data_IF_623353771864
#
_entry.id   IF_623353771864
#
_cell.length_a   1.000
_cell.length_b   1.000
_cell.length_c   1.000
_cell.angle_alpha   90.00
_cell.angle_beta   90.00
_cell.angle_gamma   90.00
#
_symmetry.space_group_name_H-M   'P 1'
#
loop_
_entity.id
_entity.type
_entity.pdbx_description
1 polymer ?
#
# COMPACT_ATOMS: atom_id res chain seq x y z
N UNK A 1 -4.74 -10.62 -3.72
CA UNK A 1 -3.49 -9.56 -4.18
C UNK A 1 -2.86 -9.37 -3.25
N UNK A 2 -1.76 -8.87 -3.22
CA UNK A 2 -0.91 -8.43 -1.88
C UNK A 2 -0.19 -7.22 -3.16
N UNK A 3 -0.16 -6.27 -2.29
CA UNK A 3 1.06 -4.82 -2.64
C UNK A 3 1.97 -4.40 -1.99
N UNK A 4 3.27 -4.30 -2.24
CA UNK A 4 4.72 -4.08 -1.44
C UNK A 4 5.05 -2.20 -1.75
N UNK A 5 4.79 -2.03 -0.84
CA UNK A 5 5.52 -0.47 -0.24
C UNK A 5 6.67 -0.05 0.68
N UNK A 6 7.31 0.58 0.46
CA UNK A 6 8.45 1.31 1.33
C UNK A 6 8.36 2.47 1.84
N UNK A 7 8.64 2.81 2.82
CA UNK A 7 8.57 4.55 3.75
C UNK A 7 9.66 3.89 4.02
N UNK A 8 10.98 5.37 3.85
CA UNK A 8 11.77 5.58 4.63
C UNK A 8 11.89 6.71 5.52
N UNK A 9 13.12 7.41 6.14
CA UNK A 9 12.66 8.45 7.28
C UNK A 9 12.87 7.71 8.43
N UNK A 10 13.29 6.21 9.37
CA UNK A 10 13.27 5.86 10.27
C UNK A 10 14.47 5.78 10.97
N UNK A 11 15.64 6.85 10.81
CA UNK A 11 17.01 6.93 11.19
C UNK A 11 17.18 7.65 12.98
N UNK A 12 16.17 7.24 13.28
CA UNK A 12 15.82 8.16 15.12
C UNK A 12 16.36 7.76 15.84
N UNK A 13 16.53 7.69 16.65
CA UNK A 13 17.65 7.79 18.20
C UNK A 13 18.80 6.43 17.52
N UNK A 14 19.47 6.89 16.32
CA UNK A 14 20.57 5.71 16.06
C UNK A 14 20.72 4.33 15.47
N UNK A 15 19.03 4.27 15.40
CA UNK A 15 18.64 2.51 14.70
C UNK A 15 19.16 2.18 13.46
N UNK A 16 19.86 1.36 13.20
CA UNK A 16 19.87 0.57 12.37
C UNK A 16 18.93 0.44 11.15
N UNK A 17 18.05 0.37 11.39
CA UNK A 17 16.54 0.50 10.69
C UNK A 17 16.28 1.43 10.03
N UNK A 18 16.27 1.39 8.68
CA UNK A 18 15.54 3.39 8.25
C UNK A 18 14.69 2.77 7.70
N UNK A 19 14.40 1.69 6.98
CA UNK A 19 13.19 1.55 6.20
C UNK A 19 12.32 0.56 6.92
N UNK A 20 10.76 1.16 6.50
CA UNK A 20 9.61 0.15 6.89
C UNK A 20 9.23 -0.25 5.33
N UNK A 21 9.26 -1.84 5.67
CA UNK A 21 8.37 -2.28 4.04
C UNK A 21 7.39 -2.59 5.15
N UNK A 22 5.87 -2.60 3.59
CA UNK A 22 4.63 -2.53 4.18
C UNK A 22 4.27 -3.52 2.99
N UNK A 23 4.13 -4.88 3.24
CA UNK A 23 2.82 -5.75 2.26
C UNK A 23 1.29 -5.46 2.94
N UNK A 24 1.03 -5.20 2.11
CA UNK A 24 -1.02 -5.07 2.62
C UNK A 24 -1.33 -5.99 1.14
N UNK A 25 -2.31 -6.95 2.12
CA UNK A 25 -3.27 -7.63 1.29
C UNK A 25 -4.87 -6.74 0.84
N UNK A 26 -4.90 -6.69 -0.36
CA UNK A 26 -5.79 -6.09 -1.07
C UNK A 26 -7.45 -6.42 -0.79
N UNK A 27 -7.68 -7.54 -0.66
CA UNK A 27 -8.87 -8.21 -0.32
C UNK A 27 -9.46 -7.83 1.60
N UNK A 28 -8.29 -8.34 2.39
CA UNK A 28 -8.83 -7.88 3.88
C UNK A 28 -8.20 -7.09 4.58
N UNK A 29 -7.17 -5.86 3.81
CA UNK A 29 -6.52 -5.05 4.13
C UNK A 29 -5.54 -5.33 5.37
N UNK A 30 -5.18 -6.78 5.34
CA UNK A 30 -4.12 -7.03 6.41
C UNK A 30 -2.52 -6.72 5.81
N UNK A 31 -1.96 -5.84 6.91
CA UNK A 31 -0.96 -5.03 6.84
C UNK A 31 0.05 -6.20 7.45
N UNK A 32 1.23 -6.41 6.81
CA UNK A 32 2.63 -6.75 7.33
C UNK A 32 3.42 -5.87 7.22
N UNK A 33 4.48 -6.04 8.20
CA UNK A 33 5.28 -4.58 8.34
C UNK A 33 6.76 -5.10 8.71
N UNK A 34 7.75 -4.84 7.92
CA UNK A 34 9.01 -5.26 8.30
C UNK A 34 10.29 -4.26 8.40
N UNK A 35 10.45 -3.77 9.69
CA UNK A 35 11.59 -2.56 9.75
C UNK A 35 12.72 -3.66 8.86
N UNK A 36 13.22 -2.55 8.45
CA UNK A 36 14.81 -3.12 7.54
C UNK A 36 16.01 -1.62 7.85
N UNK A 37 17.34 -2.33 7.17
CA UNK A 37 18.04 -1.58 7.17
C UNK A 37 18.60 -1.42 5.73
N UNK A 38 17.82 -1.96 5.00
CA UNK A 38 18.33 -1.32 3.23
C UNK A 38 17.18 -2.08 2.36
N UNK A 39 16.70 -1.53 1.13
CA UNK A 39 15.51 -1.52 0.22
C UNK A 39 16.68 -2.69 -1.03
N UNK A 40 16.79 -3.76 -0.98
CA UNK A 40 17.64 -5.06 -1.64
C UNK A 40 16.56 -6.25 -2.52
N UNK A 41 16.87 -6.59 -3.40
CA UNK A 41 16.17 -7.95 -3.66
C UNK A 41 15.58 -8.69 -2.87
N UNK A 42 17.28 -9.20 -2.19
CA UNK A 42 16.74 -9.92 -1.15
C UNK A 42 15.72 -9.37 0.22
N UNK A 43 16.03 -8.37 1.05
CA UNK A 43 15.60 -7.98 1.96
C UNK A 43 14.40 -8.16 1.82
N UNK A 44 13.21 -8.01 0.40
CA UNK A 44 11.90 -8.43 -0.06
C UNK A 44 11.81 -9.16 -0.15
N UNK A 45 12.65 -10.51 -0.60
CA UNK A 45 12.22 -11.67 -1.06
C UNK A 45 12.46 -12.62 0.45
N UNK A 46 12.78 -11.83 1.49
CA UNK A 46 12.98 -12.45 2.84
C UNK A 46 11.73 -12.22 3.67
N UNK A 47 11.20 -10.95 3.17
CA UNK A 47 9.97 -10.73 3.91
C UNK A 47 8.76 -11.32 3.70
N UNK A 48 8.75 -11.37 2.14
CA UNK A 48 7.64 -12.26 1.15
C UNK A 48 7.77 -13.64 1.46
N UNK A 49 8.61 -14.22 2.01
CA UNK A 49 9.44 -15.71 2.24
C UNK A 49 8.41 -15.86 3.80
N UNK A 50 8.66 -14.71 4.50
CA UNK A 50 7.71 -15.08 5.74
C UNK A 50 6.32 -14.92 5.60
N UNK A 51 6.00 -14.58 4.49
CA UNK A 51 4.39 -14.50 4.35
C UNK A 51 3.48 -15.17 3.31
N UNK A 52 4.45 -15.92 2.77
CA UNK A 52 4.28 -17.11 1.86
C UNK A 52 3.91 -18.19 2.65
N UNK A 53 4.91 -18.11 3.66
CA UNK A 53 4.68 -19.42 5.06
C UNK A 53 3.23 -19.40 5.56
N UNK A 54 2.90 -18.45 5.45
CA UNK A 54 1.26 -18.37 5.92
C UNK A 54 0.31 -18.53 4.65
N UNK A 55 0.26 -17.55 3.79
CA UNK A 55 -0.64 -17.99 3.32
C UNK A 55 0.64 -17.26 1.32
N UNK A 56 -0.06 -17.79 0.14
CA UNK A 56 1.01 -17.77 -1.07
C UNK A 56 0.16 -16.70 -1.53
N UNK A 57 -0.07 -15.95 -2.35
CA UNK A 57 -0.54 -15.10 -2.65
C UNK A 57 -0.49 -15.60 -4.10
N UNK A 58 -1.52 -15.07 -5.15
CA UNK A 58 -1.62 -15.26 -6.93
C UNK A 58 -0.83 -14.18 -7.77
N UNK A 59 -0.93 -13.36 -6.76
CA UNK A 59 -0.90 -11.44 -7.30
C UNK A 59 0.37 -11.03 -6.67
N UNK A 60 1.32 -10.38 -7.33
CA UNK A 60 1.97 -9.31 -6.27
C UNK A 60 2.09 -8.02 -7.23
N UNK A 61 1.42 -7.15 -6.87
CA UNK A 61 1.74 -5.33 -7.18
C UNK A 61 2.59 -5.08 -6.54
N UNK A 62 3.89 -4.43 -7.55
CA UNK A 62 4.80 -3.49 -7.09
C UNK A 62 5.12 -2.43 -8.15
N UNK A 63 5.39 -1.23 -7.29
CA UNK A 63 6.65 -0.66 -8.75
C UNK A 63 7.24 -1.32 -9.50
N UNK A 64 7.99 -0.47 -10.53
CA UNK A 64 9.07 -0.27 -11.33
C UNK A 64 10.30 -0.01 -10.36
N UNK A 65 10.26 -0.27 -9.62
CA UNK A 65 11.69 0.29 -8.79
C UNK A 65 12.66 -1.36 -9.64
N UNK A 66 13.83 -1.29 -9.70
CA UNK A 66 14.81 -1.72 -10.15
C UNK A 66 14.87 -3.13 -9.41
N UNK A 67 14.75 -2.79 -7.98
CA UNK A 67 14.82 -3.92 -7.33
C UNK A 67 13.56 -5.28 -7.30
N UNK A 68 12.34 -4.68 -8.05
CA UNK A 68 11.74 -5.32 -8.12
C UNK A 68 11.57 -6.24 -9.60
N UNK A 69 12.34 -5.54 -10.33
CA UNK A 69 12.92 -6.19 -12.09
C UNK A 69 14.03 -6.96 -12.34
N UNK A 70 14.39 -7.12 -11.06
CA UNK A 70 15.63 -8.00 -11.23
C UNK A 70 15.34 -9.65 -11.58
N UNK A 71 16.51 -10.07 -12.02
CA UNK A 71 16.12 -11.60 -12.59
C UNK A 71 15.69 -12.53 -11.31
N UNK A 72 16.38 -12.20 -10.05
CA UNK A 72 16.98 -13.14 -9.38
C UNK A 72 15.34 -12.89 -8.33
N UNK A 73 14.66 -11.71 -8.22
CA UNK A 73 13.37 -11.28 -7.84
C UNK A 73 11.94 -12.03 -8.61
N UNK A 74 12.20 -11.92 -9.79
CA UNK A 74 11.30 -12.42 -11.32
C UNK A 74 11.23 -14.10 -10.96
N UNK A 75 12.51 -14.66 -10.69
CA UNK A 75 12.86 -16.39 -10.96
C UNK A 75 12.28 -16.42 -9.73
N UNK A 76 12.13 -15.77 -7.88
CA UNK A 76 11.85 -16.22 -6.81
C UNK A 76 9.87 -16.09 -6.80
N UNK A 77 9.43 -15.19 -7.71
CA UNK A 77 8.25 -15.29 -7.96
C UNK A 77 7.13 -15.98 -8.67
N UNK A 78 8.39 -16.51 -10.00
CA UNK A 78 8.11 -17.78 -11.15
C UNK A 78 8.00 -19.07 -10.15
N UNK A 79 9.07 -19.31 -9.09
CA UNK A 79 9.25 -20.53 -7.92
C UNK A 79 7.83 -20.52 -7.47
N UNK A 80 7.32 -19.48 -6.68
CA UNK A 80 6.03 -19.66 -5.97
C UNK A 80 4.45 -19.43 -7.19
N UNK A 81 4.90 -19.63 -8.49
CA UNK A 81 3.74 -19.40 -8.92
C UNK A 81 3.06 -18.10 -8.81
N UNK A 82 3.67 -17.18 -8.52
CA UNK A 82 2.88 -15.69 -8.00
C UNK A 82 3.54 -14.66 -9.47
N UNK A 83 1.98 -14.21 -10.53
CA UNK A 83 2.03 -13.30 -11.52
C UNK A 83 2.25 -11.55 -10.64
N UNK A 84 3.59 -11.11 -10.69
CA UNK A 84 3.89 -9.82 -11.01
C UNK A 84 3.12 -8.92 -11.39
N UNK A 85 2.15 -8.11 -10.94
CA UNK A 85 1.99 -7.27 -11.65
C UNK A 85 2.60 -5.86 -11.03
N UNK A 86 3.07 -4.99 -12.38
CA UNK A 86 4.19 -3.93 -12.13
C UNK A 86 3.31 -2.63 -12.33
N UNK A 87 2.75 -1.49 -11.36
CA UNK A 87 2.12 -0.45 -11.41
C UNK A 87 2.56 0.48 -12.27
N UNK A 88 2.24 1.26 -13.62
CA UNK A 88 2.43 2.09 -14.12
C UNK A 88 3.01 3.57 -13.37
N UNK A 89 3.89 4.28 -13.76
CA UNK A 89 3.86 5.34 -12.97
C UNK A 89 2.57 6.42 -13.08
N UNK A 90 2.15 7.05 -12.13
CA UNK A 90 1.21 7.56 -11.88
C UNK A 90 -0.29 6.78 -12.29
N UNK A 91 -0.81 5.82 -11.38
CA UNK A 91 -1.80 5.10 -10.99
C UNK A 91 -2.41 5.32 -9.52
N UNK A 92 -2.75 6.48 -9.76
CA UNK A 92 -3.43 7.42 -8.07
C UNK A 92 -4.53 6.21 -7.36
N UNK A 93 -5.10 5.26 -8.02
CA UNK A 93 -6.33 4.24 -7.08
C UNK A 93 -5.35 3.40 -6.76
N UNK A 94 -4.45 2.44 -7.34
CA UNK A 94 -3.55 1.60 -6.86
C UNK A 94 -2.75 1.87 -6.05
N UNK A 95 -1.92 2.99 -5.95
CA UNK A 95 -1.13 3.38 -4.97
C UNK A 95 -1.37 4.34 -4.04
N UNK A 96 -2.90 4.92 -3.98
CA UNK A 96 -3.63 5.42 -3.17
C UNK A 96 -4.23 4.80 -1.83
N UNK A 97 -4.34 3.36 -2.24
CA UNK A 97 -5.03 2.31 -1.44
C UNK A 97 -3.44 2.11 -0.11
N UNK A 98 -2.19 1.99 -0.64
CA UNK A 98 -1.20 1.87 -0.13
C UNK A 98 -0.84 3.24 0.70
N UNK A 99 -1.11 3.76 0.04
CA UNK A 99 -0.92 5.35 0.59
C UNK A 99 -1.06 5.22 1.65
N UNK A 100 -2.64 5.44 1.78
CA UNK A 100 -3.42 5.46 2.74
C UNK A 100 -3.18 4.63 4.19
N UNK A 101 -2.39 3.44 3.74
CA UNK A 101 -2.66 2.52 5.07
C UNK A 101 -1.08 3.12 5.13
N UNK A 102 0.09 3.33 4.73
CA UNK A 102 1.16 3.59 5.14
C UNK A 102 0.84 5.47 5.74
N UNK A 103 0.54 5.90 5.62
CA UNK A 103 0.24 6.95 6.15
C UNK A 103 -0.65 7.12 7.26
N UNK A 104 -1.88 5.61 7.68
CA UNK A 104 -2.22 5.53 9.08
C UNK A 104 -1.10 4.87 9.78
N UNK A 105 -0.35 4.14 9.30
CA UNK A 105 0.72 3.19 10.38
C UNK A 105 1.97 4.16 10.60
N UNK A 106 2.23 4.71 10.09
CA UNK A 106 3.23 6.10 9.69
C UNK A 106 2.65 7.25 11.10
N UNK A 107 1.52 7.63 10.93
CA UNK A 107 0.76 8.64 12.15
C UNK A 107 0.50 7.65 13.27
N UNK A 108 0.49 6.44 13.54
CA UNK A 108 -0.03 5.88 14.47
C UNK A 108 1.15 5.67 15.23
N UNK A 109 2.40 5.38 14.14
CA UNK A 109 3.67 5.05 15.14
C UNK A 109 4.47 6.70 15.68
N UNK A 110 4.22 7.91 14.84
CA UNK A 110 4.51 8.62 15.23
C UNK A 110 3.80 9.27 16.51
N UNK A 111 3.18 8.91 16.52
CA UNK A 111 2.32 9.49 18.11
C UNK A 111 2.60 8.61 19.41
N UNK A 112 2.75 6.97 18.99
CA UNK A 112 3.38 6.46 19.79
C UNK A 112 4.86 6.57 20.19
N UNK A 113 5.89 7.20 19.35
CA UNK A 113 7.07 7.49 19.75
C UNK A 113 7.54 8.80 20.33
N UNK A 114 6.58 9.42 19.75
CA UNK A 114 6.45 10.91 20.52
C UNK A 114 6.04 10.66 21.92
N UNK A 115 5.03 9.69 22.36
CA UNK A 115 4.71 9.33 23.71
C UNK A 115 5.51 8.68 24.56
N UNK A 116 6.46 7.86 23.98
CA UNK A 116 7.01 6.81 24.79
C UNK A 116 8.31 6.95 24.38
N UNK A 117 9.49 7.70 25.50
CA UNK A 117 10.57 8.07 24.84
C UNK A 117 11.79 6.97 25.23
N UNK A 118 11.58 5.94 25.84
CA UNK A 118 12.64 4.54 25.93
C UNK A 118 12.09 3.54 24.91
N UNK A 119 11.43 3.12 24.28
CA UNK A 119 11.05 2.23 23.42
C UNK A 119 11.46 2.59 22.07
N UNK A 120 12.29 1.32 21.77
CA UNK A 120 12.84 1.36 20.24
C UNK A 120 11.53 1.57 19.21
N UNK A 121 11.53 2.07 18.33
CA UNK A 121 10.37 2.39 17.38
C UNK A 121 9.94 0.55 16.39
N UNK A 122 10.99 -0.01 16.32
CA UNK A 122 10.31 -0.95 15.83
C UNK A 122 9.46 -2.34 16.55
N UNK A 123 9.74 -2.06 18.38
CA UNK A 123 8.70 -2.59 18.69
C UNK A 123 7.64 -1.39 18.80
N UNK A 124 7.85 -0.63 18.88
CA UNK A 124 6.10 0.39 18.56
C UNK A 124 5.50 -0.04 17.24
N UNK A 125 6.17 -0.38 16.36
CA UNK A 125 5.80 -0.59 15.15
C UNK A 125 4.91 -2.39 15.31
N UNK A 126 5.19 -3.12 15.73
CA UNK A 126 4.96 -4.43 16.24
C UNK A 126 3.52 -3.91 17.17
N UNK A 127 2.98 -3.69 17.87
CA UNK A 127 1.99 -3.26 18.50
C UNK A 127 1.22 -1.82 17.35
N UNK A 128 1.95 -1.60 16.78
CA UNK A 128 0.67 -0.10 16.05
C UNK A 128 0.29 -1.21 14.62
N UNK A 129 1.00 -2.43 13.98
CA UNK A 129 0.71 -3.29 12.96
C UNK A 129 -0.57 -4.02 13.94
N UNK A 130 -0.32 -4.72 15.42
CA UNK A 130 -1.03 -5.33 16.20
C UNK A 130 -2.35 -4.80 15.87
N UNK A 131 -2.50 -3.64 16.39
CA UNK A 131 -3.63 -2.86 16.81
C UNK A 131 -4.38 -2.48 15.25
N UNK A 132 -3.65 -1.83 14.06
CA UNK A 132 -4.11 -1.49 12.51
C UNK A 132 -5.00 -3.22 12.15
N UNK A 133 -4.69 -4.43 11.98
CA UNK A 133 -4.71 -5.13 11.84
C UNK A 133 -5.76 -5.58 12.87
N UNK A 134 -6.35 -5.33 14.20
CA UNK A 134 -7.22 -5.83 14.94
C UNK A 134 -8.60 -4.23 15.26
N UNK A 135 -8.49 -3.74 14.10
CA UNK A 135 -9.02 -2.10 14.36
C UNK A 135 -9.85 -1.95 12.68
N UNK A 136 -11.53 -2.29 13.07
CA UNK A 136 -12.42 -2.36 11.91
C UNK A 136 -12.49 -1.22 11.44
N UNK A 137 -12.20 -1.50 9.67
CA UNK A 137 -12.17 -0.35 9.03
C UNK A 137 -13.34 0.14 8.36
N UNK A 138 -13.05 0.97 7.74
CA UNK A 138 -14.72 1.78 7.16
C UNK A 138 -14.89 1.42 6.17
N UNK A 139 -13.82 0.85 5.46
CA UNK A 139 -13.99 0.98 3.95
C UNK A 139 -14.70 -0.91 3.78
N UNK A 140 -13.99 -1.56 4.47
CA UNK A 140 -14.91 -3.47 4.83
C UNK A 140 -15.57 -3.65 5.73
N UNK A 141 -15.65 -2.83 6.95
CA UNK A 141 -16.50 -2.60 8.14
C UNK A 141 -15.90 -3.98 8.85
N UNK A 142 -14.55 -4.08 8.55
CA UNK A 142 -14.61 -5.64 9.50
C UNK A 142 -13.06 -5.43 9.97
N UNK A 143 -11.96 -5.82 10.83
CA UNK A 143 -10.85 -5.68 11.31
C UNK A 143 -10.59 -6.79 10.42
N UNK A 144 -9.24 -6.47 9.77
CA UNK A 144 -8.14 -7.22 8.43
C UNK A 144 -7.65 -8.69 9.01
N UNK A 145 -7.28 -8.75 10.66
CA UNK A 145 -7.08 -10.04 10.98
C UNK A 145 -8.43 -10.88 11.40
N UNK A 146 -9.45 -10.57 11.65
CA UNK A 146 -10.46 -10.91 11.31
C UNK A 146 -11.01 -11.51 9.97
N UNK A 147 -11.20 -11.02 8.72
CA UNK A 147 -11.22 -10.93 7.60
C UNK A 147 -10.31 -12.12 7.19
N UNK A 148 -9.09 -12.33 7.51
CA UNK A 148 -7.43 -12.72 7.29
C UNK A 148 -7.88 -13.82 7.78
N UNK A 149 -7.73 -14.41 9.11
CA UNK A 149 -7.56 -15.54 10.20
C UNK A 149 -8.74 -15.70 11.33
N UNK A 150 -9.78 -15.32 10.66
CA UNK A 150 -11.00 -15.33 11.64
C UNK A 150 -11.24 -14.77 13.15
N UNK A 151 -9.92 -14.18 13.47
CA UNK A 151 -9.25 -13.49 14.58
C UNK A 151 -10.00 -12.77 15.38
N UNK A 152 -10.67 -12.64 15.88
CA UNK A 152 -11.52 -11.43 17.15
C UNK A 152 -10.62 -10.15 17.60
N UNK A 153 -10.59 -8.93 17.39
CA UNK A 153 -9.97 -8.19 17.37
C UNK A 153 -9.74 -7.86 19.40
N UNK A 154 -10.73 -8.16 20.29
CA UNK A 154 -10.61 -8.32 21.48
C UNK A 154 -11.57 -9.69 21.86
N UNK A 155 -11.15 -9.80 23.24
CA UNK A 155 -12.34 -10.95 24.32
C UNK A 155 -12.97 -9.43 24.73
N UNK A 156 -13.64 -9.45 24.89
CA UNK A 156 -14.88 -8.87 25.75
C UNK A 156 -14.35 -9.06 26.84
N UNK A 157 -13.81 -7.95 27.93
CA UNK A 157 -13.19 -8.46 29.15
C UNK A 157 -14.86 -7.96 29.93
N UNK A 158 -15.80 -7.29 29.66
CA UNK A 158 -17.59 -7.57 30.17
C UNK A 158 -18.17 -8.48 30.18
N UNK A 159 -18.33 -9.96 31.39
CA UNK A 159 -19.03 -11.02 30.92
C UNK A 159 -20.02 -10.97 30.01
N UNK A 160 -20.49 -9.64 29.86
CA UNK A 160 -21.98 -9.65 29.05
C UNK A 160 -22.13 -8.87 27.47
N UNK A 161 -21.02 -7.58 27.47
CA UNK A 161 -21.34 -7.69 26.13
C UNK A 161 -21.19 -8.50 25.08
N UNK A 162 -21.83 -8.11 24.11
CA UNK A 162 -22.20 -8.76 22.64
C UNK A 162 -20.89 -9.07 21.97
N UNK A 163 -20.42 -10.42 21.92
CA UNK A 163 -19.40 -10.67 20.82
C UNK A 163 -19.68 -10.02 19.67
N UNK A 164 -18.76 -8.83 19.21
CA UNK A 164 -18.97 -8.54 18.27
C UNK A 164 -19.85 -9.56 17.02
N UNK A 165 -21.20 -9.24 16.65
CA UNK A 165 -21.85 -10.32 15.86
C UNK A 165 -21.28 -10.44 14.50
N UNK A 166 -19.49 -10.59 13.92
CA UNK A 166 -19.70 -10.95 12.66
C UNK A 166 -19.66 -12.11 12.41
N UNK A 167 -20.57 -11.67 11.24
CA UNK A 167 -21.10 -13.24 10.39
C UNK A 167 -19.82 -14.14 10.20
N UNK A 168 -20.23 -14.94 10.36
CA UNK A 168 -19.08 -16.20 9.64
C UNK A 168 -17.81 -16.05 8.51
N UNK A 169 -16.38 -16.15 8.78
CA UNK A 169 -15.92 -15.24 7.75
C UNK A 169 -15.57 -15.65 6.27
N UNK A 170 -16.56 -16.47 5.83
CA UNK A 170 -16.94 -16.69 4.49
C UNK A 170 -17.95 -15.07 3.99
N UNK A 171 -18.89 -15.15 4.84
CA UNK A 171 -19.72 -14.23 4.35
C UNK A 171 -19.21 -12.44 4.83
N UNK A 172 -18.63 -12.49 5.97
CA UNK A 172 -18.15 -11.23 5.96
C UNK A 172 -16.93 -10.54 4.97
N UNK A 173 -16.30 -12.05 4.35
CA UNK A 173 -15.54 -11.28 3.38
C UNK A 173 -16.01 -11.13 1.74
N UNK A 174 -17.42 -11.57 2.07
CA UNK A 174 -18.67 -11.16 0.75
C UNK A 174 -18.90 -10.15 0.83
N UNK A 175 -18.95 -9.43 2.30
CA UNK A 175 -19.93 -8.20 2.66
C UNK A 175 -18.59 -7.43 2.90
N UNK A 176 -17.29 -7.78 3.06
CA UNK A 176 -16.03 -6.90 2.59
C UNK A 176 -16.01 -6.34 1.21
N UNK A 177 -16.10 -7.13 0.33
CA UNK A 177 -16.12 -7.11 -1.26
C UNK A 177 -16.92 -6.30 -1.30
N UNK A 178 -18.20 -6.58 -1.57
CA UNK A 178 -19.52 -5.59 -1.71
C UNK A 178 -19.28 -4.24 -1.50
N UNK A 179 -18.77 -4.02 0.10
CA UNK A 179 -18.39 -2.63 0.70
C UNK A 179 -17.08 -1.75 -0.32
N UNK A 180 -15.99 -2.51 -0.14
CA UNK A 180 -15.15 -2.09 -1.19
C UNK A 180 -15.90 -1.56 -2.41
N UNK A 181 -16.30 -2.63 -3.61
CA UNK A 181 -16.77 -2.42 -4.85
C UNK A 181 -17.70 -0.98 -4.52
N UNK A 182 -18.81 -0.57 -3.99
CA UNK A 182 -19.50 -0.07 -3.14
C UNK A 182 -18.82 1.54 -3.13
N UNK A 183 -17.67 1.43 -2.65
CA UNK A 183 -16.82 2.53 -1.99
C UNK A 183 -15.70 2.98 -3.42
N UNK A 184 -15.86 2.25 -4.15
CA UNK A 184 -14.99 2.20 -5.25
C UNK A 184 -15.73 2.72 -5.89
N UNK A 185 -17.27 2.28 -6.23
CA UNK A 185 -18.33 2.93 -7.48
C UNK A 185 -18.63 4.76 -7.16
N UNK A 186 -18.39 4.97 -5.90
CA UNK A 186 -18.75 6.50 -4.96
C UNK A 186 -17.22 6.66 -5.69
N UNK A 187 -16.71 6.43 -5.20
CA UNK A 187 -15.34 7.37 -4.80
C UNK A 187 -14.87 7.97 -6.56
N UNK A 188 -15.02 6.75 -7.09
CA UNK A 188 -15.29 7.16 -8.95
C UNK A 188 -15.96 8.41 -9.31
N UNK A 189 -17.06 8.06 -8.86
CA UNK A 189 -18.25 9.04 -9.16
C UNK A 189 -18.03 10.23 -9.18
N UNK A 190 -17.44 10.75 -7.86
CA UNK A 190 -16.95 12.18 -7.13
C UNK A 190 -15.48 12.52 -7.92
N UNK A 191 -14.56 11.43 -7.71
CA UNK A 191 -13.07 11.90 -8.39
C UNK A 191 -14.24 12.40 -10.31
N UNK A 192 -14.94 11.50 -11.07
CA UNK A 192 -15.52 11.90 -12.36
C UNK A 192 -16.11 13.37 -12.75
N UNK A 193 -16.86 14.06 -11.51
CA UNK A 193 -17.20 14.72 -11.29
C UNK A 193 -16.50 16.10 -11.12
N UNK A 194 -15.02 16.34 -11.01
CA UNK A 194 -14.10 16.81 -11.04
C UNK A 194 -13.27 16.90 -11.82
N UNK A 195 -13.38 15.48 -12.42
CA UNK A 195 -12.48 15.25 -13.59
C UNK A 195 -12.60 16.08 -14.90
N UNK A 196 -11.62 17.09 -15.58
CA UNK A 196 -11.79 17.28 -16.82
C UNK A 196 -10.99 16.62 -17.60
N UNK A 197 -11.48 15.96 -18.13
CA UNK A 197 -10.82 14.78 -19.64
C UNK A 197 -10.54 15.95 -20.61
N UNK A 198 -9.36 16.06 -20.96
CA UNK A 198 -8.42 16.81 -21.51
C UNK A 198 -8.33 16.24 -22.73
N UNK A 199 -8.58 16.27 -23.80
CA UNK A 199 -9.18 15.28 -25.09
C UNK A 199 -7.56 15.69 -25.85
N UNK A 200 -6.31 14.81 -25.31
CA UNK A 200 -5.10 15.51 -26.43
C UNK A 200 -5.63 14.51 -27.23
N UNK A 201 -4.72 15.17 -28.91
CA UNK A 201 -4.59 14.62 -29.70
C UNK A 201 -3.12 14.31 -30.43
N UNK A 202 -2.55 13.06 -31.39
CA UNK A 202 -1.44 12.89 -31.54
C UNK A 202 -0.87 14.13 -32.40
N UNK A 203 0.45 15.28 -31.34
CA UNK A 203 0.82 16.42 -32.35
C UNK A 203 0.40 17.62 -31.48
N UNK A 204 -0.01 17.10 -30.47
CA UNK A 204 -0.63 18.13 -29.40
C UNK A 204 0.50 18.65 -28.51
N UNK A 205 1.17 19.85 -28.07
CA UNK A 205 2.35 20.33 -27.34
C UNK A 205 1.48 20.00 -25.77
N UNK A 206 2.55 19.77 -25.00
CA UNK A 206 1.77 19.22 -23.39
C UNK A 206 3.15 19.27 -22.79
N UNK A 207 2.80 20.12 -21.62
CA UNK A 207 3.97 20.43 -20.55
C UNK A 207 3.53 18.76 -19.20
N UNK A 208 4.67 18.65 -19.32
CA UNK A 208 5.39 17.58 -18.16
C UNK A 208 5.23 18.43 -17.01
N UNK A 209 4.56 17.80 -15.77
CA UNK A 209 4.38 17.72 -14.19
C UNK A 209 5.91 17.00 -14.03
N UNK A 210 7.12 18.15 -13.18
CA UNK A 210 8.14 17.04 -12.75
C UNK A 210 7.40 16.95 -11.50
N UNK A 211 7.81 15.21 -11.03
CA UNK A 211 7.17 14.48 -9.44
C UNK A 211 8.82 13.88 -9.49
N UNK A 212 9.81 15.05 -8.77
CA UNK A 212 11.02 14.17 -8.03
C UNK A 212 10.53 14.24 -6.93
N UNK A 213 10.44 13.30 -5.83
CA UNK A 213 10.83 12.92 -4.67
C UNK A 213 12.07 12.77 -4.47
N UNK A 214 12.94 13.13 -3.21
CA UNK A 214 12.00 13.85 -2.66
C UNK A 214 12.44 15.47 -3.50
N UNK A 215 11.66 16.14 -3.29
CA UNK A 215 11.17 17.72 -3.72
C UNK A 215 12.58 19.11 -3.15
N UNK A 216 13.63 18.61 -3.94
CA UNK A 216 14.88 19.54 -3.77
C UNK A 216 14.35 20.65 -5.09
N UNK A 217 13.56 21.02 -5.71
CA UNK A 217 13.28 21.49 -6.33
C UNK A 217 12.05 22.65 -5.94
N UNK A 218 11.85 22.85 -4.78
CA UNK A 218 10.39 24.04 -4.41
C UNK A 218 11.06 25.45 -5.04
N UNK A 219 12.10 25.74 -5.96
CA UNK A 219 12.14 26.76 -6.46
C UNK A 219 12.46 26.40 -8.16
N UNK A 220 12.28 25.34 -8.63
CA UNK A 220 12.49 25.47 -10.32
C UNK A 220 11.35 24.42 -10.76
N UNK A 221 11.19 24.89 -11.87
CA UNK A 221 9.56 25.22 -13.13
C UNK A 221 9.07 23.91 -12.34
N UNK A 222 7.65 23.74 -12.26
CA UNK A 222 6.76 22.60 -11.80
C UNK A 222 6.72 21.85 -13.10
N UNK A 223 7.12 22.24 -14.34
CA UNK A 223 6.09 21.50 -15.42
C UNK A 223 8.13 21.49 -16.48
N UNK A 224 8.17 20.49 -16.79
CA UNK A 224 9.04 20.79 -18.35
C UNK A 224 8.66 20.47 -19.33
N UNK A 225 9.16 20.83 -20.91
CA UNK A 225 8.44 20.95 -22.33
C UNK A 225 8.62 21.90 -22.84
N UNK A 226 7.92 22.18 -23.79
CA UNK A 226 6.82 21.63 -23.93
C UNK A 226 7.21 19.96 -24.90
N UNK A 227 6.75 18.75 -24.55
CA UNK A 227 6.59 17.86 -25.19
C UNK A 227 5.52 17.45 -26.36
N UNK A 228 5.81 16.57 -27.30
CA UNK A 228 4.90 16.37 -28.32
C UNK A 228 4.04 15.13 -27.83
N UNK A 229 2.81 14.94 -28.04
CA UNK A 229 2.37 13.63 -28.00
C UNK A 229 2.26 12.79 -29.30
N UNK A 230 3.04 11.90 -29.14
CA UNK A 230 3.60 10.84 -29.96
C UNK A 230 2.21 9.76 -30.53
N UNK A 231 1.69 9.13 -29.27
CA UNK A 231 0.94 8.19 -29.49
C UNK A 231 -0.16 8.22 -28.32
N UNK A 232 -1.66 7.88 -27.98
CA UNK A 232 -2.43 7.73 -27.03
C UNK A 232 -2.45 5.82 -26.82
N UNK A 233 -2.23 6.22 -25.71
CA UNK A 233 -2.08 4.42 -25.30
C UNK A 233 -3.21 4.39 -24.43
N UNK A 234 -4.04 5.54 -23.72
CA UNK A 234 -5.51 5.25 -23.14
C UNK A 234 -5.68 6.41 -22.92
N UNK A 235 -5.76 6.74 -21.54
CA UNK A 235 -5.70 7.75 -20.70
C UNK A 235 -4.04 8.36 -20.27
N UNK A 236 -3.49 7.55 -21.06
CA UNK A 236 -1.87 7.71 -20.60
C UNK A 236 -1.58 8.36 -21.83
N UNK A 237 -0.60 9.10 -21.61
CA UNK A 237 -0.30 9.59 -23.41
C UNK A 237 1.60 9.23 -23.80
N UNK A 238 2.39 8.79 -24.82
CA UNK A 238 3.61 8.55 -24.92
C UNK A 238 3.69 10.46 -25.41
N UNK A 239 5.38 10.54 -25.08
CA UNK A 239 5.35 11.99 -25.38
C UNK A 239 7.02 11.65 -25.72
N UNK A 240 6.84 12.44 -26.97
CA UNK A 240 8.82 13.11 -26.88
C UNK A 240 9.39 14.35 -27.25
#
# INVERSE_FOLDING_TARGET
MISLDTVGGFNYHNSQKKYLHIVLDHATRYAWTFPSKSVTSETYTNCLKQIFSIQCPKQLLSDRNAVFTSSKFKKFLKHHNIRQLLTSANRPQCNGKNERVNQTLVAKLRCKVNTTTKTPWTKLLEQVTYEYNHSPHDVTGFPPAYLMFGTLPYDSPLPNQVKLNYPPIQQARQIAVNRTIKHHKINKQRYDKHFVDAKFKVGDLVLYQNFSYPNSSKLQSPYNGPFKVVRKLSQMLLMK
#
